data_IF_878979237315
#
_entry.id   IF_878979237315
#
_cell.length_a   1.000
_cell.length_b   1.000
_cell.length_c   1.000
_cell.angle_alpha   90.00
_cell.angle_beta   90.00
_cell.angle_gamma   90.00
#
_symmetry.space_group_name_H-M   'P 1'
#
loop_
_entity.id
_entity.type
_entity.pdbx_description
1 polymer ?
#
# COMPACT_ATOMS: atom_id res chain seq x y z
N UNK A 1 -9.19 -8.40 -17.23
CA UNK A 1 -8.61 -6.93 -16.55
C UNK A 1 -9.44 -6.40 -15.75
N UNK A 2 -9.66 -6.42 -14.35
CA UNK A 2 -10.33 -5.77 -13.71
C UNK A 2 -10.42 -4.26 -13.80
N UNK A 3 -8.72 -3.73 -13.85
CA UNK A 3 -8.59 -2.08 -13.87
C UNK A 3 -8.81 -1.19 -15.43
N UNK A 4 -9.28 -2.37 -16.51
CA UNK A 4 -9.49 -1.61 -18.05
C UNK A 4 -11.12 -2.10 -18.14
N UNK A 5 -11.97 -2.35 -17.39
CA UNK A 5 -13.82 -2.81 -17.10
C UNK A 5 -14.22 -1.25 -17.63
N UNK A 6 -15.37 -1.73 -17.87
CA UNK A 6 -16.31 -0.31 -18.18
C UNK A 6 -16.52 -0.16 -16.39
N UNK A 7 -16.77 -0.64 -15.81
CA UNK A 7 -16.99 -0.07 -14.53
C UNK A 7 -15.76 0.60 -13.91
N UNK A 8 -14.88 0.30 -13.91
CA UNK A 8 -14.03 0.86 -13.26
C UNK A 8 -13.54 2.10 -13.75
N UNK A 9 -13.45 1.98 -15.16
CA UNK A 9 -13.86 3.29 -16.24
C UNK A 9 -14.69 4.40 -15.41
N UNK A 10 -16.69 4.38 -15.25
CA UNK A 10 -17.22 4.81 -14.76
C UNK A 10 -16.67 5.33 -13.62
N UNK A 11 -16.37 4.73 -12.61
CA UNK A 11 -16.30 4.71 -11.23
C UNK A 11 -14.69 5.87 -11.30
N UNK A 12 -13.63 5.67 -11.90
CA UNK A 12 -12.45 7.21 -12.30
C UNK A 12 -13.77 8.13 -12.97
N UNK A 13 -14.25 8.29 -13.68
CA UNK A 13 -14.73 9.21 -13.88
C UNK A 13 -15.68 9.88 -12.76
N UNK A 14 -16.30 8.93 -12.21
CA UNK A 14 -17.35 9.91 -11.03
C UNK A 14 -16.78 10.33 -9.88
N UNK A 15 -15.20 9.57 -9.57
CA UNK A 15 -14.62 10.14 -8.52
C UNK A 15 -13.38 10.78 -9.24
N UNK A 16 -13.79 11.29 -10.52
CA UNK A 16 -12.89 12.05 -10.95
C UNK A 16 -11.18 11.94 -10.76
N UNK A 17 -10.68 10.93 -11.25
CA UNK A 17 -9.23 10.34 -11.38
C UNK A 17 -9.02 9.87 -12.56
N UNK A 18 -7.55 9.80 -12.86
CA UNK A 18 -7.60 9.17 -14.06
C UNK A 18 -6.95 7.53 -13.63
N UNK A 19 -7.17 6.64 -14.29
CA UNK A 19 -6.65 5.43 -14.41
C UNK A 19 -5.32 5.78 -15.67
N UNK A 20 -4.04 5.50 -14.77
CA UNK A 20 -2.75 5.20 -15.82
C UNK A 20 -2.28 3.92 -16.42
N UNK A 21 -2.53 2.89 -17.53
CA UNK A 21 -1.79 1.77 -17.36
C UNK A 21 -0.48 1.46 -17.65
N UNK A 22 0.22 0.83 -17.57
CA UNK A 22 1.39 0.38 -17.61
C UNK A 22 1.66 -0.36 -18.58
N UNK A 23 2.29 -0.40 -19.60
CA UNK A 23 2.43 -1.58 -21.16
C UNK A 23 3.11 -2.65 -20.38
N UNK A 24 2.27 -3.92 -20.50
CA UNK A 24 2.17 -5.28 -19.93
C UNK A 24 3.93 -5.95 -20.02
N UNK A 25 4.52 -5.45 -20.62
CA UNK A 25 5.99 -5.70 -21.06
C UNK A 25 7.09 -4.66 -19.98
N UNK A 26 6.39 -3.93 -19.27
CA UNK A 26 7.32 -2.89 -18.24
C UNK A 26 6.63 -3.00 -16.99
N UNK A 27 6.92 -4.23 -16.39
CA UNK A 27 6.17 -4.17 -14.90
C UNK A 27 7.08 -3.15 -14.12
N UNK A 28 8.83 -2.60 -14.49
CA UNK A 28 8.96 -1.79 -13.55
C UNK A 28 8.79 -0.75 -13.69
N UNK A 29 7.33 -0.42 -13.83
CA UNK A 29 5.98 1.38 -13.73
C UNK A 29 5.96 0.67 -12.04
N UNK A 30 5.33 -0.55 -11.93
CA UNK A 30 4.68 -0.75 -10.57
C UNK A 30 5.38 -1.53 -9.69
N UNK A 31 6.69 -1.23 -9.69
CA UNK A 31 7.93 -2.05 -8.97
C UNK A 31 8.07 -1.43 -7.23
N UNK A 32 7.45 0.05 -7.37
CA UNK A 32 7.51 -0.11 -5.63
C UNK A 32 6.26 -0.40 -5.04
N UNK A 33 5.35 -0.38 -5.89
CA UNK A 33 4.01 -1.23 -5.24
C UNK A 33 3.84 -2.73 -5.56
N UNK A 34 4.63 -3.46 -5.90
CA UNK A 34 5.01 -4.49 -5.81
C UNK A 34 6.04 -4.61 -4.50
N UNK A 35 7.11 -4.46 -4.59
CA UNK A 35 7.65 -4.49 -3.51
C UNK A 35 7.34 -4.27 -2.35
N UNK A 36 6.37 -2.90 -2.00
CA UNK A 36 5.45 -3.18 -0.61
C UNK A 36 4.59 -3.87 -0.11
N UNK A 37 3.94 -4.29 -1.41
CA UNK A 37 3.01 -5.40 -1.11
C UNK A 37 4.01 -6.87 -0.87
N UNK A 38 5.05 -6.90 -1.41
CA UNK A 38 5.79 -8.46 -0.78
C UNK A 38 6.36 -8.03 0.86
N UNK A 39 6.43 -6.84 1.02
CA UNK A 39 6.60 -6.39 3.00
C UNK A 39 5.17 -6.49 3.42
N UNK A 40 4.42 -6.06 2.45
CA UNK A 40 2.77 -6.27 3.89
C UNK A 40 2.64 -8.08 4.27
N UNK A 41 2.88 -8.50 3.02
CA UNK A 41 2.53 -9.89 2.63
C UNK A 41 3.30 -10.69 3.83
N UNK A 42 4.57 -10.46 4.01
CA UNK A 42 5.89 -10.49 4.89
C UNK A 42 5.12 -10.78 6.38
N UNK A 43 4.92 -9.46 6.54
CA UNK A 43 4.62 -8.59 7.78
C UNK A 43 3.15 -9.37 8.30
N UNK A 44 1.92 -9.76 7.54
CA UNK A 44 1.18 -10.20 7.86
C UNK A 44 1.14 -11.72 8.04
N UNK A 45 1.91 -12.86 7.06
CA UNK A 45 1.95 -13.80 7.48
C UNK A 45 3.01 -14.07 8.79
N UNK A 46 4.09 -13.30 9.47
CA UNK A 46 4.82 -13.51 10.36
C UNK A 46 3.03 -13.31 11.89
N UNK A 47 2.67 -11.91 11.39
CA UNK A 47 1.90 -12.04 12.64
C UNK A 47 0.46 -13.02 12.78
N UNK A 48 0.03 -13.90 11.60
CA UNK A 48 -0.62 -14.87 11.72
C UNK A 48 0.09 -15.98 12.53
N UNK A 49 1.44 -16.42 12.15
CA UNK A 49 2.58 -17.58 12.60
C UNK A 49 2.39 -17.12 13.73
N UNK A 50 2.42 -16.41 14.48
CA UNK A 50 2.94 -15.87 15.91
C UNK A 50 1.35 -15.61 16.19
N UNK A 51 0.61 -15.66 16.35
CA UNK A 51 -0.86 -15.46 16.55
C UNK A 51 -1.53 -14.05 17.17
N UNK A 52 -0.36 -13.54 16.53
CA UNK A 52 -0.78 -11.77 16.54
C UNK A 52 -1.82 -11.03 15.56
N UNK A 53 -2.84 -10.07 15.97
CA UNK A 53 -3.41 -9.11 15.40
C UNK A 53 -2.70 -8.90 14.27
N UNK A 54 -3.40 -8.89 12.38
CA UNK A 54 -2.44 -8.71 11.51
C UNK A 54 -2.87 -6.98 11.50
N UNK A 55 -3.95 -6.36 11.77
CA UNK A 55 -3.93 -5.00 11.70
C UNK A 55 -3.38 -4.20 13.08
N UNK A 56 -2.48 -4.78 14.31
CA UNK A 56 -1.69 -4.69 15.10
C UNK A 56 -0.19 -4.18 14.39
N UNK A 57 0.01 -5.51 13.55
CA UNK A 57 1.06 -5.02 12.92
C UNK A 57 1.54 -4.49 12.02
N UNK A 58 0.25 -4.22 10.91
CA UNK A 58 0.33 -2.88 10.04
C UNK A 58 -0.08 -1.61 10.58
N UNK A 59 -0.62 -1.50 11.91
CA UNK A 59 -0.48 -0.27 12.54
C UNK A 59 0.67 0.16 12.85
N UNK A 60 1.55 -0.49 13.54
CA UNK A 60 2.91 -0.59 13.83
C UNK A 60 4.20 -0.30 12.58
N UNK A 61 3.61 -0.85 11.85
CA UNK A 61 4.49 -1.04 10.10
C UNK A 61 4.09 0.88 10.12
N UNK A 62 3.26 1.35 9.84
CA UNK A 62 2.73 2.58 9.54
C UNK A 62 3.17 3.91 10.66
N UNK A 63 3.97 3.43 11.49
CA UNK A 63 4.40 4.15 12.36
C UNK A 63 6.05 3.56 13.19
N UNK A 64 6.75 3.15 12.02
CA UNK A 64 7.94 3.01 11.77
C UNK A 64 8.55 3.84 11.35
N UNK A 65 10.01 4.62 11.37
CA UNK A 65 10.24 5.66 10.43
C UNK A 65 11.16 4.86 9.57
N UNK A 66 10.75 5.83 8.06
CA UNK A 66 11.56 5.18 7.16
C UNK A 66 13.22 5.39 6.85
N UNK A 67 13.77 4.23 7.07
CA UNK A 67 15.16 4.34 6.71
C UNK A 67 15.53 5.54 5.48
N UNK A 68 16.60 6.90 6.49
CA UNK A 68 16.93 7.20 5.67
C UNK A 68 16.00 8.54 5.66
N UNK A 69 14.55 8.92 6.02
CA UNK A 69 13.55 9.44 6.04
C UNK A 69 13.20 9.65 8.05
N UNK A 70 13.48 10.45 8.21
CA UNK A 70 13.00 10.38 9.91
C UNK A 70 11.35 10.44 10.26
N UNK A 71 10.41 10.26 8.99
CA UNK A 71 9.24 10.35 9.41
C UNK A 71 8.78 8.93 9.14
N UNK A 72 7.95 8.29 9.97
CA UNK A 72 6.82 7.19 9.21
C UNK A 72 6.21 7.62 8.26
N UNK A 73 5.76 6.79 7.55
CA UNK A 73 4.15 6.65 6.35
C UNK A 73 3.26 7.00 7.29
N UNK A 74 3.01 6.63 8.09
CA UNK A 74 1.58 7.64 9.18
C UNK A 74 2.08 9.42 9.35
N UNK A 75 2.99 9.59 9.70
CA UNK A 75 3.70 11.36 9.84
C UNK A 75 3.77 11.95 8.64
N UNK A 76 3.85 10.96 7.59
CA UNK A 76 3.72 11.69 6.11
C UNK A 76 2.53 12.07 5.52
N UNK A 77 1.64 11.00 5.89
CA UNK A 77 0.03 10.90 5.78
C UNK A 77 -0.62 12.23 6.03
N UNK A 78 -0.43 11.68 7.48
CA UNK A 78 -1.36 12.40 8.66
C UNK A 78 -1.26 13.55 9.48
N UNK A 79 0.26 13.69 9.11
CA UNK A 79 1.35 14.58 10.16
C UNK A 79 1.72 14.13 12.04
N UNK A 80 0.92 13.19 11.95
CA UNK A 80 1.05 12.15 13.49
C UNK A 80 1.25 11.07 12.85
N UNK A 81 1.86 10.39 14.22
CA UNK A 81 1.76 8.63 14.82
C UNK A 81 0.35 8.21 14.56
N UNK A 82 -0.05 7.16 14.43
CA UNK A 82 -1.52 6.56 14.73
C UNK A 82 -0.98 5.88 16.16
N UNK A 83 -2.19 5.85 16.91
CA UNK A 83 -2.10 5.31 18.24
C UNK A 83 -3.11 3.35 18.16
N UNK A 84 -2.88 2.91 18.85
CA UNK A 84 -3.94 1.59 18.86
C UNK A 84 -4.85 1.61 20.26
#
# INVERSE_FOLDING_TARGET
MPFNSYEMKQFAKEWNFTITTCSPTYAQSNGQSERYIQTVKNLIRKAVEENNDPNLALLSYRNIPIYGLEKSPAQLLFGRRLQD
#
